data_IF_169538417329
#
_entry.id   IF_169538417329
#
_cell.length_a   1.000
_cell.length_b   1.000
_cell.length_c   1.000
_cell.angle_alpha   90.00
_cell.angle_beta   90.00
_cell.angle_gamma   90.00
#
_symmetry.space_group_name_H-M   'P 1'
#
loop_
_entity.id
_entity.type
_entity.pdbx_description
1 polymer ?
#
# COMPACT_ATOMS: atom_id res chain seq x y z
N UNK A 1 -19.20 -3.52 22.93
CA UNK A 1 -18.42 -4.73 23.13
C UNK A 1 -18.92 -5.11 21.38
N UNK A 2 -17.61 -5.12 20.72
CA UNK A 2 -17.66 -6.18 19.54
C UNK A 2 -17.95 -7.66 19.76
N UNK A 3 -18.73 -7.56 18.73
CA UNK A 3 -19.40 -9.05 18.72
C UNK A 3 -18.61 -9.87 18.21
N UNK A 4 -18.27 -10.15 16.72
CA UNK A 4 -17.41 -10.89 15.93
C UNK A 4 -15.78 -10.80 15.50
N UNK A 5 -15.56 -9.21 16.49
CA UNK A 5 -13.73 -9.60 16.49
C UNK A 5 -13.04 -9.08 18.14
N UNK A 6 -13.71 -10.07 18.77
CA UNK A 6 -13.12 -9.12 20.26
C UNK A 6 -12.07 -9.35 20.45
N UNK A 7 -11.30 -9.98 20.12
CA UNK A 7 -9.55 -10.31 20.21
C UNK A 7 -9.27 -8.98 19.84
N UNK A 8 -9.29 -8.53 18.34
CA UNK A 8 -8.89 -7.60 17.63
C UNK A 8 -9.30 -6.46 18.28
N UNK A 9 -10.44 -5.80 18.88
CA UNK A 9 -10.99 -4.95 19.13
C UNK A 9 -10.20 -4.60 20.63
N UNK A 10 -9.75 -5.07 21.54
CA UNK A 10 -9.12 -5.56 22.59
C UNK A 10 -7.50 -5.28 22.41
N UNK A 11 -6.97 -5.58 21.46
CA UNK A 11 -5.76 -5.07 20.57
C UNK A 11 -5.76 -3.75 20.45
N UNK A 12 -6.84 -3.11 19.56
CA UNK A 12 -6.78 -1.88 19.38
C UNK A 12 -7.32 -0.60 20.31
N UNK A 13 -8.13 -1.18 21.66
CA UNK A 13 -7.59 -0.61 22.80
C UNK A 13 -6.62 -0.43 23.29
N UNK A 14 -5.70 -1.59 23.28
CA UNK A 14 -4.73 -1.60 23.61
C UNK A 14 -3.62 -0.18 23.47
N UNK A 15 -3.56 0.08 22.44
CA UNK A 15 -2.68 0.98 21.61
C UNK A 15 -2.89 2.33 23.30
N UNK A 16 -3.97 2.93 23.65
CA UNK A 16 -3.73 3.93 24.06
C UNK A 16 -3.20 3.62 25.19
N UNK A 17 -2.98 1.87 26.20
CA UNK A 17 -2.70 1.98 27.36
C UNK A 17 -0.77 1.61 27.21
N UNK A 18 -0.69 1.20 26.16
CA UNK A 18 0.63 1.20 25.59
C UNK A 18 1.81 2.20 25.32
N UNK A 19 1.04 3.37 24.46
CA UNK A 19 1.48 4.54 24.30
C UNK A 19 0.47 5.69 24.42
N UNK A 20 0.52 5.63 26.17
CA UNK A 20 -0.55 7.09 26.10
C UNK A 20 -0.36 8.67 25.57
N UNK A 21 1.20 8.78 25.57
CA UNK A 21 1.45 10.15 24.98
C UNK A 21 0.84 9.96 23.33
N UNK A 22 0.58 9.04 23.15
CA UNK A 22 0.56 9.20 20.99
C UNK A 22 -0.83 8.63 21.35
N UNK A 23 -1.39 7.84 21.67
CA UNK A 23 -2.92 7.46 21.81
C UNK A 23 -3.86 7.78 22.81
N UNK A 24 -3.55 8.71 23.79
CA UNK A 24 -4.14 8.57 24.82
C UNK A 24 -5.72 9.96 24.92
N UNK A 25 -5.14 10.73 23.57
CA UNK A 25 -6.62 11.63 23.58
C UNK A 25 -7.19 11.24 22.51
N UNK A 26 -7.13 9.54 21.77
CA UNK A 26 -7.97 9.25 21.31
C UNK A 26 -9.04 8.19 21.79
N UNK A 27 -10.41 8.79 21.13
CA UNK A 27 -11.97 8.36 21.95
C UNK A 27 -11.92 6.58 21.05
N UNK A 28 -11.27 5.54 21.69
CA UNK A 28 -11.58 4.22 20.31
C UNK A 28 -12.81 3.66 20.51
N UNK A 29 -13.87 3.86 21.70
CA UNK A 29 -14.93 3.92 21.53
C UNK A 29 -16.19 4.62 21.00
N UNK A 30 -15.45 5.66 20.43
CA UNK A 30 -16.10 6.81 19.17
C UNK A 30 -15.60 6.64 17.48
N UNK A 31 -16.75 6.31 17.12
CA UNK A 31 -16.19 6.04 15.12
C UNK A 31 -16.19 7.07 14.60
N UNK A 32 -15.27 7.54 14.19
CA UNK A 32 -14.34 8.56 13.34
C UNK A 32 -15.76 8.92 12.30
N UNK A 33 -15.16 10.32 11.98
CA UNK A 33 -16.66 10.83 11.03
C UNK A 33 -16.48 10.18 9.27
N UNK A 34 -15.47 10.10 9.42
CA UNK A 34 -14.74 9.19 8.04
C UNK A 34 -15.60 7.92 7.91
N UNK A 35 -16.08 7.43 8.77
CA UNK A 35 -16.85 5.88 8.96
C UNK A 35 -18.38 6.33 8.82
N UNK A 36 -18.88 4.80 8.24
CA UNK A 36 -20.76 5.74 7.51
C UNK A 36 -20.62 4.53 7.26
N UNK A 37 -22.21 3.99 8.21
CA UNK A 37 -23.17 3.11 7.61
C UNK A 37 -24.45 3.65 6.92
N UNK A 38 -24.89 4.82 7.00
CA UNK A 38 -25.95 5.83 6.95
C UNK A 38 -26.03 5.88 5.51
N UNK A 39 -27.24 5.09 4.71
CA UNK A 39 -27.22 4.67 3.63
C UNK A 39 -27.74 6.46 2.65
N UNK A 40 -28.07 7.13 3.48
CA UNK A 40 -28.10 8.79 2.84
C UNK A 40 -26.39 9.46 2.46
N UNK A 41 -26.05 9.06 3.16
CA UNK A 41 -24.10 9.83 2.89
C UNK A 41 -23.83 8.69 1.82
N UNK A 42 -23.15 9.23 0.94
CA UNK A 42 -22.36 8.68 -0.37
C UNK A 42 -21.54 8.22 0.19
N UNK A 43 -20.71 6.85 0.14
CA UNK A 43 -19.53 6.24 -0.13
C UNK A 43 -18.45 6.39 -1.00
N UNK A 44 -17.69 5.36 -1.15
CA UNK A 44 -16.30 5.11 -1.68
C UNK A 44 -16.76 3.74 -2.30
N UNK A 45 -17.65 3.47 -2.38
CA UNK A 45 -18.12 1.98 -3.05
C UNK A 45 -18.69 2.92 -4.08
N UNK A 46 -18.47 2.53 -5.44
CA UNK A 46 -19.13 2.24 -6.89
C UNK A 46 -20.27 1.97 -7.01
N UNK A 47 -21.36 2.73 -7.36
CA UNK A 47 -22.85 1.93 -7.72
C UNK A 47 -22.57 0.83 -8.96
N UNK A 48 -21.60 0.76 -9.18
CA UNK A 48 -21.31 -0.49 -10.81
C UNK A 48 -20.69 -1.69 -10.45
N UNK A 49 -19.67 -1.42 -8.56
CA UNK A 49 -19.09 -2.42 -8.56
C UNK A 49 -20.06 -3.42 -7.26
N UNK A 50 -20.95 -2.98 -6.53
CA UNK A 50 -21.60 -3.83 -5.95
C UNK A 50 -22.76 -3.01 -5.07
N UNK A 51 -24.08 -3.54 -4.74
CA UNK A 51 -25.38 -2.66 -4.09
C UNK A 51 -24.86 -2.49 -2.57
N UNK A 52 -24.48 -1.39 -2.26
CA UNK A 52 -24.18 -0.64 -0.90
C UNK A 52 -25.01 -1.91 0.33
N UNK A 53 -26.42 -1.68 0.16
CA UNK A 53 -26.80 -1.92 1.15
C UNK A 53 -26.86 -3.35 1.12
N UNK A 54 -26.29 -4.47 0.18
CA UNK A 54 -26.11 -5.95 0.76
C UNK A 54 -24.42 -6.29 1.45
N UNK A 55 -23.90 -4.94 1.09
CA UNK A 55 -22.48 -5.22 1.49
C UNK A 55 -22.69 -4.58 2.96
N UNK A 56 -23.39 -3.54 3.46
CA UNK A 56 -23.68 -3.44 4.93
C UNK A 56 -24.35 -4.13 6.08
N UNK A 57 -25.31 -5.17 5.14
CA UNK A 57 -25.53 -6.37 5.77
C UNK A 57 -25.16 -7.57 6.46
N UNK A 58 -23.64 -7.30 5.98
CA UNK A 58 -22.38 -8.27 6.96
C UNK A 58 -21.84 -7.47 8.02
N UNK A 59 -22.76 -7.94 9.07
CA UNK A 59 -22.08 -7.14 10.33
C UNK A 59 -20.56 -7.34 10.44
N UNK A 60 -20.39 -8.65 10.31
CA UNK A 60 -19.23 -9.04 10.68
C UNK A 60 -17.48 -8.27 9.69
N UNK A 61 -17.85 -7.68 8.72
CA UNK A 61 -17.04 -7.57 7.74
C UNK A 61 -17.10 -5.58 8.36
N UNK A 62 -18.43 -5.38 8.32
CA UNK A 62 -18.82 -3.65 8.67
C UNK A 62 -17.90 -3.24 9.72
N UNK A 63 -18.22 -4.71 11.37
CA UNK A 63 -17.44 -4.03 12.54
C UNK A 63 -15.77 -4.64 12.40
N UNK A 64 -15.46 -5.22 11.13
CA UNK A 64 -14.12 -5.49 10.91
C UNK A 64 -13.36 -4.08 10.44
N UNK A 65 -14.15 -3.84 9.80
CA UNK A 65 -13.81 -2.33 9.02
C UNK A 65 -13.63 -0.82 10.12
N UNK A 66 -14.73 -1.20 11.24
CA UNK A 66 -14.70 -0.19 11.72
C UNK A 66 -13.53 -0.59 13.08
N UNK A 67 -13.60 -1.51 13.26
CA UNK A 67 -12.35 -1.67 14.20
C UNK A 67 -10.75 -1.59 13.80
N UNK A 68 -10.30 -1.72 12.48
CA UNK A 68 -9.77 -1.78 11.52
C UNK A 68 -9.09 -0.19 11.54
N UNK A 69 -9.92 0.52 11.39
CA UNK A 69 -10.00 1.93 11.12
C UNK A 69 -9.50 2.63 12.64
N UNK A 70 -9.41 1.93 13.57
CA UNK A 70 -8.89 2.45 14.49
C UNK A 70 -7.59 1.72 15.32
N UNK A 71 -7.06 1.05 14.08
CA UNK A 71 -5.79 0.22 14.73
C UNK A 71 -4.92 0.68 13.57
N UNK A 72 -3.83 1.44 14.51
CA UNK A 72 -2.58 2.01 13.90
C UNK A 72 -1.75 0.53 13.98
N UNK A 73 -0.58 0.58 14.39
CA UNK A 73 0.60 -0.43 14.44
C UNK A 73 1.27 -0.67 15.82
N UNK A 74 0.73 -1.84 16.62
CA UNK A 74 0.76 -1.70 18.31
C UNK A 74 2.18 -2.20 18.25
N UNK A 75 3.02 -2.93 17.48
CA UNK A 75 4.44 -2.78 17.55
C UNK A 75 5.51 -2.32 17.08
N UNK A 76 4.90 -1.87 15.73
CA UNK A 76 6.46 -0.12 15.51
C UNK A 76 6.00 1.05 15.95
N UNK A 77 4.80 1.25 16.17
CA UNK A 77 4.36 3.07 16.55
C UNK A 77 5.53 3.36 17.89
N UNK A 78 5.48 2.14 18.97
CA UNK A 78 6.56 2.03 20.25
C UNK A 78 7.60 2.53 19.67
N UNK A 79 8.29 1.58 18.87
CA UNK A 79 9.42 2.39 17.99
C UNK A 79 9.75 3.24 17.11
N UNK A 80 8.62 3.91 16.81
CA UNK A 80 8.84 4.98 15.92
C UNK A 80 8.28 6.10 17.00
N UNK A 81 7.87 5.95 18.25
CA UNK A 81 7.58 6.90 19.15
C UNK A 81 8.76 7.63 20.09
N UNK A 82 9.67 6.93 19.75
CA UNK A 82 11.09 6.86 20.79
C UNK A 82 12.27 7.60 19.78
N UNK A 83 11.35 8.11 18.90
CA UNK A 83 11.98 9.50 17.59
C UNK A 83 12.22 10.75 17.95
N UNK A 84 11.41 10.97 19.51
CA UNK A 84 11.34 12.40 20.18
C UNK A 84 12.92 11.82 20.97
N UNK A 85 13.57 11.16 21.27
CA UNK A 85 14.87 11.18 22.11
C UNK A 85 15.81 10.61 21.35
N UNK A 86 15.91 9.99 20.59
CA UNK A 86 16.59 8.98 19.67
C UNK A 86 17.06 9.71 18.26
N UNK A 87 16.26 10.87 18.05
CA UNK A 87 15.83 10.98 16.55
C UNK A 87 15.54 10.25 15.07
N UNK A 88 14.61 10.63 14.44
CA UNK A 88 14.37 9.53 12.90
C UNK A 88 15.67 8.96 12.44
N UNK A 89 16.66 8.98 12.19
CA UNK A 89 17.77 8.80 11.50
C UNK A 89 18.62 7.80 12.20
N UNK A 90 18.73 7.64 13.97
CA UNK A 90 19.05 6.70 14.89
C UNK A 90 18.17 5.78 14.63
N UNK A 91 16.79 5.38 15.26
CA UNK A 91 15.77 4.87 14.44
C UNK A 91 15.98 3.87 13.31
N UNK A 92 16.08 4.77 11.94
CA UNK A 92 16.43 4.18 10.69
C UNK A 92 17.92 3.08 10.81
N UNK A 93 18.51 3.84 11.35
CA UNK A 93 20.32 2.74 11.41
C UNK A 93 20.35 1.96 12.26
N UNK A 94 19.49 1.77 13.30
CA UNK A 94 19.65 0.23 14.55
C UNK A 94 18.68 -0.25 13.15
N UNK A 95 17.04 0.05 13.24
CA UNK A 95 16.75 -1.01 12.52
C UNK A 95 17.28 -1.52 11.01
N UNK A 96 17.96 -0.79 10.03
CA UNK A 96 18.72 -1.37 8.98
C UNK A 96 19.59 -2.56 10.08
N UNK A 97 20.50 -2.56 10.73
CA UNK A 97 21.34 -2.94 11.35
C UNK A 97 20.63 -4.21 11.91
N UNK A 98 19.66 -4.06 12.56
CA UNK A 98 19.05 -5.24 13.27
C UNK A 98 18.42 -6.53 12.20
N UNK A 99 17.94 -5.62 10.84
CA UNK A 99 17.46 -6.36 9.71
C UNK A 99 18.54 -6.97 9.02
N UNK A 100 19.58 -6.71 9.36
CA UNK A 100 21.57 -7.32 8.35
C UNK A 100 21.96 -7.88 9.12
N UNK A 101 21.98 -8.13 10.39
CA UNK A 101 22.65 -8.38 11.19
C UNK A 101 22.15 -8.96 12.46
N UNK A 102 20.92 -9.28 12.75
CA UNK A 102 19.98 -9.41 13.90
C UNK A 102 20.10 -8.48 15.43
N UNK A 103 19.58 -8.36 16.00
CA UNK A 103 18.89 -7.21 16.53
C UNK A 103 20.10 -7.09 18.30
N UNK A 104 20.34 -8.33 18.03
CA UNK A 104 21.53 -8.57 19.19
C UNK A 104 22.87 -7.29 18.81
N UNK A 105 22.82 -7.28 17.93
CA UNK A 105 24.24 -6.62 17.07
C UNK A 105 23.81 -5.50 17.40
N UNK A 106 22.91 -4.89 17.79
CA UNK A 106 22.54 -3.40 18.10
C UNK A 106 23.10 -3.34 19.47
N UNK A 107 24.02 -2.07 19.15
CA UNK A 107 24.46 -1.88 21.12
C UNK A 107 23.22 -1.47 21.70
N UNK A 108 23.03 -1.44 23.12
CA UNK A 108 22.13 -1.29 24.31
C UNK A 108 20.61 -1.07 23.34
N UNK A 109 20.06 -2.03 22.43
CA UNK A 109 19.34 -2.20 21.46
C UNK A 109 17.87 -1.99 22.48
N UNK A 110 16.86 -0.99 21.81
CA UNK A 110 15.78 -0.72 22.67
C UNK A 110 14.68 -1.70 22.86
N UNK A 111 14.11 -2.14 23.73
CA UNK A 111 12.99 -3.07 23.84
C UNK A 111 11.98 -3.15 22.56
N UNK A 112 11.54 -1.60 22.66
CA UNK A 112 10.65 -1.65 21.06
C UNK A 112 11.56 -2.38 19.99
N UNK A 113 12.40 -2.08 19.67
CA UNK A 113 13.26 -2.28 18.29
C UNK A 113 13.39 -4.36 18.45
N UNK A 114 13.39 -4.75 19.28
CA UNK A 114 13.65 -6.06 19.92
C UNK A 114 12.26 -6.61 19.53
N UNK A 115 10.95 -6.07 20.12
CA UNK A 115 9.76 -6.37 19.82
C UNK A 115 9.00 -5.97 18.24
N UNK A 116 9.73 -5.36 17.21
CA UNK A 116 9.53 -4.94 15.90
C UNK A 116 10.24 -6.00 15.70
N UNK A 117 11.30 -6.30 15.66
CA UNK A 117 11.90 -7.27 14.73
C UNK A 117 11.58 -8.90 15.25
N UNK A 118 11.45 -9.19 16.44
CA UNK A 118 10.86 -10.69 16.82
C UNK A 118 9.20 -10.04 16.10
N UNK A 119 8.41 -9.52 16.09
CA UNK A 119 7.34 -9.28 15.41
C UNK A 119 7.37 -9.84 13.85
N UNK A 120 8.41 -9.23 13.51
CA UNK A 120 8.24 -9.54 12.03
C UNK A 120 9.14 -11.17 11.50
N UNK A 121 10.10 -12.12 12.71
CA UNK A 121 10.43 -13.15 12.91
C UNK A 121 9.10 -13.80 13.03
N UNK A 122 8.30 -14.02 13.66
CA UNK A 122 7.30 -14.39 13.68
C UNK A 122 7.15 -15.10 12.48
N UNK A 123 6.83 -16.63 12.76
CA UNK A 123 6.08 -17.29 11.38
C UNK A 123 4.41 -17.61 12.01
N UNK A 124 3.65 -17.19 11.23
CA UNK A 124 2.36 -17.09 11.05
C UNK A 124 1.91 -18.91 11.12
N UNK A 125 1.03 -19.31 11.43
CA UNK A 125 0.69 -20.80 11.62
C UNK A 125 0.31 -21.17 10.01
N UNK A 126 -0.78 -20.33 9.52
CA UNK A 126 -0.81 -20.24 8.08
C UNK A 126 0.28 -19.93 6.83
N UNK A 127 1.34 -20.19 7.84
CA UNK A 127 2.40 -19.58 6.71
C UNK A 127 2.90 -20.85 5.79
N UNK A 128 2.75 -20.74 4.28
CA UNK A 128 3.75 -22.05 3.72
C UNK A 128 5.20 -21.67 3.03
N UNK A 129 6.21 -21.36 3.53
CA UNK A 129 6.73 -20.71 2.69
C UNK A 129 7.67 -20.91 1.05
N UNK A 130 7.09 -21.89 0.96
CA UNK A 130 7.35 -22.64 0.02
C UNK A 130 6.27 -21.62 -1.25
N UNK A 131 5.36 -22.10 -0.42
CA UNK A 131 4.29 -21.23 -2.05
C UNK A 131 4.11 -19.53 -1.72
N UNK A 132 5.06 -19.04 -0.75
CA UNK A 132 5.62 -17.67 -0.28
C UNK A 132 6.71 -17.55 -1.74
N UNK A 133 7.68 -18.06 -2.12
CA UNK A 133 8.61 -18.21 -3.47
C UNK A 133 8.13 -18.37 -3.97
N UNK A 134 6.87 -19.67 -4.56
CA UNK A 134 6.26 -19.63 -5.80
C UNK A 134 5.42 -18.87 -6.15
N UNK A 135 4.91 -17.54 -5.33
CA UNK A 135 3.73 -16.71 -5.49
C UNK A 135 4.40 -15.25 -5.68
N UNK A 136 5.78 -15.43 -5.26
CA UNK A 136 7.13 -14.20 -5.33
C UNK A 136 7.37 -14.54 -7.07
N UNK A 137 7.65 -15.70 -7.60
CA UNK A 137 8.01 -16.25 -8.98
C UNK A 137 7.04 -15.65 -10.21
N UNK A 138 5.53 -16.18 -9.62
CA UNK A 138 4.57 -15.57 -10.53
C UNK A 138 4.34 -14.08 -10.85
N UNK A 139 4.27 -13.21 -9.58
CA UNK A 139 4.23 -11.79 -9.58
C UNK A 139 5.31 -11.33 -9.57
N UNK A 140 6.42 -11.56 -10.09
CA UNK A 140 8.02 -10.99 -10.62
C UNK A 140 7.74 -10.90 -12.08
N UNK A 141 6.59 -11.67 -12.64
CA UNK A 141 6.25 -11.50 -14.09
C UNK A 141 6.08 -9.89 -14.10
N UNK A 142 4.83 -9.70 -13.48
CA UNK A 142 4.13 -8.56 -13.60
C UNK A 142 5.09 -7.36 -13.27
N UNK A 143 5.93 -7.29 -12.37
CA UNK A 143 6.86 -6.61 -11.84
C UNK A 143 8.06 -6.47 -12.33
N UNK A 144 8.00 -7.10 -13.33
CA UNK A 144 8.97 -6.62 -14.98
C UNK A 144 8.96 -6.32 -15.97
N UNK A 145 7.27 -6.81 -16.11
CA UNK A 145 6.97 -6.02 -17.65
C UNK A 145 5.66 -5.87 -17.56
N UNK A 146 5.02 -5.47 -16.54
CA UNK A 146 3.51 -4.63 -16.47
C UNK A 146 3.68 -3.03 -15.42
N UNK A 147 4.32 -3.65 -14.55
CA UNK A 147 4.70 -2.63 -13.13
C UNK A 147 4.99 -1.01 -13.67
N UNK A 148 6.42 -0.88 -14.57
CA UNK A 148 7.11 -0.15 -14.98
C UNK A 148 5.93 0.57 -15.82
N UNK A 149 4.94 0.02 -16.60
CA UNK A 149 4.26 0.96 -16.99
C UNK A 149 2.52 1.54 -16.54
N UNK A 150 2.47 0.89 -15.47
CA UNK A 150 1.23 1.48 -14.49
C UNK A 150 1.60 1.89 -13.26
N UNK A 151 2.72 1.98 -13.04
CA UNK A 151 3.00 2.41 -11.72
C UNK A 151 2.07 3.52 -10.98
N UNK A 152 2.39 4.78 -11.97
CA UNK A 152 1.63 6.31 -11.50
C UNK A 152 -0.23 6.06 -11.04
N UNK A 153 -0.52 5.14 -11.88
CA UNK A 153 -2.09 4.54 -12.04
C UNK A 153 -2.60 4.22 -10.66
N UNK A 154 -1.53 2.74 -10.46
CA UNK A 154 -1.59 2.34 -9.18
C UNK A 154 -1.61 2.72 -8.10
N UNK A 155 -0.36 3.57 -7.81
CA UNK A 155 -0.10 4.54 -6.95
C UNK A 155 -1.10 5.78 -6.06
N UNK A 156 -1.58 6.15 -7.57
CA UNK A 156 -2.72 7.20 -7.21
C UNK A 156 -4.26 6.83 -7.00
N UNK A 157 -4.42 5.67 -7.54
CA UNK A 157 -5.85 4.71 -6.90
C UNK A 157 -5.66 4.24 -4.98
N UNK A 158 -4.66 4.44 -4.86
CA UNK A 158 -4.48 4.27 -3.47
C UNK A 158 -4.71 5.42 -2.28
N UNK A 159 -4.62 7.05 -3.37
CA UNK A 159 -4.54 8.31 -2.42
C UNK A 159 -5.69 9.17 -3.12
N UNK A 160 -6.78 8.33 -3.63
CA UNK A 160 -7.84 9.31 -4.07
C UNK A 160 -9.00 9.69 -3.35
N UNK A 161 -9.01 9.13 -2.14
CA UNK A 161 -10.07 9.30 -1.14
C UNK A 161 -8.92 10.47 -0.22
N UNK A 162 -9.56 11.62 0.26
CA UNK A 162 -9.33 12.65 1.34
C UNK A 162 -8.90 12.16 2.62
N UNK A 163 -9.37 11.09 3.15
CA UNK A 163 -9.44 10.45 4.77
C UNK A 163 -7.88 9.34 4.46
N UNK A 164 -7.77 8.61 2.94
CA UNK A 164 -6.32 8.38 2.59
C UNK A 164 -5.09 8.70 2.25
N UNK A 165 -5.76 9.98 1.48
CA UNK A 165 -4.77 10.91 0.79
C UNK A 165 -3.83 11.84 1.82
N UNK A 166 -4.49 12.47 2.97
CA UNK A 166 -4.00 13.23 3.76
C UNK A 166 -2.68 12.90 4.45
N UNK A 167 -2.92 11.96 5.01
CA UNK A 167 -1.16 11.79 5.51
C UNK A 167 0.36 11.89 4.57
N UNK A 168 -0.44 11.43 2.86
CA UNK A 168 0.76 12.20 2.32
C UNK A 168 1.06 13.68 1.81
N UNK A 169 -0.43 14.45 2.17
CA UNK A 169 -0.69 15.66 2.06
C UNK A 169 0.67 16.42 3.16
N UNK A 170 0.26 16.24 4.44
CA UNK A 170 0.61 16.31 5.58
C UNK A 170 2.65 16.27 5.79
N UNK A 171 3.00 15.75 5.30
CA UNK A 171 4.80 15.29 5.12
C UNK A 171 5.28 15.79 4.45
N UNK A 172 4.55 16.66 3.17
CA UNK A 172 4.52 17.35 1.59
C UNK A 172 5.24 16.37 0.90
N UNK A 173 5.51 14.73 1.35
CA UNK A 173 5.86 14.15 0.45
C UNK A 173 5.72 13.83 -0.80
N UNK A 174 4.96 14.45 -2.00
CA UNK A 174 4.37 14.85 -3.23
C UNK A 174 4.43 15.83 -4.01
N UNK A 175 5.57 16.59 -2.78
CA UNK A 175 5.71 18.11 -3.48
C UNK A 175 7.16 17.86 -4.45
N UNK A 176 6.95 18.15 -5.53
CA UNK A 176 8.07 18.71 -6.26
C UNK A 176 8.91 16.99 -6.68
N UNK A 177 10.54 17.22 -6.82
CA UNK A 177 10.94 16.49 -6.69
C UNK A 177 10.64 15.24 -5.70
N UNK A 178 10.04 15.53 -4.63
CA UNK A 178 9.76 14.37 -3.25
C UNK A 178 8.74 13.79 -3.99
N UNK A 179 7.84 13.65 -4.97
CA UNK A 179 6.86 13.02 -5.90
C UNK A 179 7.83 11.84 -6.70
N UNK A 180 8.58 12.25 -7.53
CA UNK A 180 8.93 10.91 -8.39
C UNK A 180 9.60 10.01 -7.44
N UNK A 181 10.49 10.61 -6.24
CA UNK A 181 10.85 9.31 -5.12
C UNK A 181 10.09 8.43 -4.46
N UNK A 182 8.78 9.33 -4.27
CA UNK A 182 7.93 8.45 -3.01
C UNK A 182 7.46 7.66 -3.95
N UNK A 183 7.19 7.87 -5.55
CA UNK A 183 6.55 6.99 -6.58
C UNK A 183 7.72 5.98 -6.55
N UNK A 184 8.93 6.06 -6.54
CA UNK A 184 10.01 5.31 -7.33
C UNK A 184 10.28 4.35 -6.11
N UNK A 185 10.44 5.08 -4.52
CA UNK A 185 10.57 4.00 -3.79
C UNK A 185 9.14 2.76 -3.04
N UNK A 186 7.83 3.28 -3.69
CA UNK A 186 7.02 2.18 -3.75
C UNK A 186 6.72 1.34 -4.47
N UNK A 187 7.24 1.70 -5.79
CA UNK A 187 7.75 0.87 -6.96
C UNK A 187 8.79 -0.27 -6.65
N UNK A 188 10.01 0.40 -6.07
CA UNK A 188 11.41 -0.41 -5.39
C UNK A 188 10.32 -0.91 -4.48
N UNK A 189 9.81 -0.73 -3.47
CA UNK A 189 9.35 -1.96 -2.24
C UNK A 189 8.45 -3.09 -3.05
N UNK A 190 7.78 -3.10 -4.03
CA UNK A 190 7.00 -3.95 -4.94
C UNK A 190 7.40 -5.08 -5.60
N UNK A 191 8.65 -4.42 -6.30
CA UNK A 191 9.65 -5.16 -6.72
C UNK A 191 10.78 -5.85 -6.19
N UNK A 192 10.91 -5.35 -4.90
CA UNK A 192 12.04 -5.61 -4.61
C UNK A 192 11.56 -7.50 -3.43
N UNK A 193 10.57 -6.62 -3.27
CA UNK A 193 10.07 -8.32 -2.51
C UNK A 193 9.47 -9.24 -3.20
N UNK A 194 9.71 -9.18 -4.87
CA UNK A 194 9.31 -10.24 -5.26
C UNK A 194 10.16 -11.21 -5.69
N UNK A 195 11.68 -10.30 -5.11
CA UNK A 195 12.94 -11.14 -6.02
C UNK A 195 13.24 -12.54 -5.06
N UNK A 196 13.96 -13.12 -5.60
CA UNK A 196 13.78 -15.06 -4.97
C UNK A 196 14.92 -14.73 -3.19
N UNK A 197 14.07 -15.34 -2.75
CA UNK A 197 14.60 -15.16 -0.87
C UNK A 197 14.37 -13.89 -0.28
N UNK A 198 13.68 -12.83 -1.12
CA UNK A 198 13.42 -11.41 -0.43
C UNK A 198 12.82 -11.46 0.52
N UNK A 199 11.73 -11.97 1.23
CA UNK A 199 10.82 -11.90 1.99
C UNK A 199 11.78 -12.77 2.99
N UNK A 200 12.68 -13.60 3.11
CA UNK A 200 13.72 -14.48 4.06
C UNK A 200 13.88 -13.33 5.21
N UNK A 201 14.26 -14.09 6.47
CA UNK A 201 15.01 -12.92 7.55
C UNK A 201 15.67 -12.00 7.10
N UNK A 202 16.53 -12.44 6.14
CA UNK A 202 17.75 -11.28 6.08
C UNK A 202 17.65 -11.08 4.49
N UNK A 203 16.57 -11.09 3.85
CA UNK A 203 16.84 -10.65 2.60
C UNK A 203 16.17 -9.31 2.34
N UNK A 204 16.38 -8.84 1.42
CA UNK A 204 16.27 -7.04 0.89
C UNK A 204 14.76 -6.67 0.73
N UNK A 205 13.95 -7.52 1.09
CA UNK A 205 12.32 -7.75 1.00
C UNK A 205 11.97 -7.28 2.46
N UNK A 206 12.47 -8.09 3.41
CA UNK A 206 12.13 -8.24 4.62
C UNK A 206 12.83 -6.82 5.24
N UNK A 207 14.28 -6.50 4.66
CA UNK A 207 14.37 -5.19 5.31
C UNK A 207 13.77 -4.30 4.82
N UNK A 208 13.63 -4.40 3.53
CA UNK A 208 12.31 -3.01 2.96
C UNK A 208 10.81 -3.23 3.41
N UNK A 209 10.35 -3.98 4.07
CA UNK A 209 8.65 -4.06 4.48
C UNK A 209 9.03 -3.40 6.17
N UNK A 210 10.18 -3.68 6.76
CA UNK A 210 10.48 -3.59 7.93
C UNK A 210 10.71 -1.57 7.90
N UNK A 211 11.36 -1.38 7.08
CA UNK A 211 11.97 0.34 6.60
C UNK A 211 10.45 0.69 6.51
N UNK A 212 9.23 0.47 5.73
CA UNK A 212 8.42 1.17 5.29
C UNK A 212 7.28 0.84 6.47
N UNK A 213 7.02 -0.10 7.08
CA UNK A 213 6.36 -0.07 8.62
C UNK A 213 6.64 0.78 9.36
N UNK A 214 7.80 1.35 9.81
CA UNK A 214 8.91 2.15 10.39
C UNK A 214 8.07 3.24 9.95
N UNK A 215 8.41 3.79 8.56
CA UNK A 215 7.79 4.85 7.88
C UNK A 215 6.55 5.54 7.76
N UNK A 216 5.44 3.88 8.11
CA UNK A 216 4.20 4.34 8.23
C UNK A 216 4.15 4.93 9.56
N UNK A 217 4.35 4.26 10.42
CA UNK A 217 4.76 4.63 11.73
C UNK A 217 5.10 6.18 12.64
N UNK A 218 5.93 6.33 12.13
CA UNK A 218 6.70 7.86 12.29
C UNK A 218 5.67 8.78 11.48
N UNK A 219 4.81 8.51 10.59
CA UNK A 219 3.91 9.44 9.77
C UNK A 219 2.71 9.50 10.70
N UNK A 220 2.23 7.99 11.57
CA UNK A 220 1.32 8.10 12.23
C UNK A 220 1.46 8.82 13.31
N UNK A 221 2.84 8.83 14.07
CA UNK A 221 3.53 9.33 15.24
C UNK A 221 3.54 10.91 14.96
N UNK A 222 3.57 11.46 13.96
CA UNK A 222 3.78 13.17 13.62
C UNK A 222 2.11 13.39 13.57
N UNK A 223 1.73 12.88 12.81
CA UNK A 223 0.17 13.36 12.69
C UNK A 223 -0.60 13.67 13.97
N UNK A 224 -0.36 12.75 14.88
CA UNK A 224 -0.59 12.63 16.06
C UNK A 224 -0.35 13.58 17.49
N UNK A 225 0.81 13.92 16.90
CA UNK A 225 1.48 14.61 18.01
C UNK A 225 1.62 16.12 17.35
N UNK A 226 1.71 16.68 15.98
CA UNK A 226 1.28 17.85 15.49
C UNK A 226 -0.06 18.42 15.64
N UNK A 227 -0.37 19.79 16.29
CA UNK A 227 -1.35 19.86 16.57
C UNK A 227 -2.10 20.51 14.91
N UNK A 228 -1.44 20.45 14.19
CA UNK A 228 -2.09 21.30 12.68
C UNK A 228 -2.12 20.23 12.25
N UNK A 229 -3.43 19.34 11.68
CA UNK A 229 -3.82 18.52 10.10
C UNK A 229 -4.36 17.71 10.50
N UNK A 230 -4.63 16.81 11.27
CA UNK A 230 -5.05 15.71 11.51
C UNK A 230 -6.39 15.88 12.76
N UNK A 231 -7.19 15.45 12.93
CA UNK A 231 -8.35 15.08 13.26
C UNK A 231 -8.75 13.68 13.96
N UNK A 232 -8.17 13.41 15.03
CA UNK A 232 -8.55 12.04 15.17
C UNK A 232 -10.85 11.94 15.15
N UNK A 233 -11.39 12.62 15.64
CA UNK A 233 -12.70 12.59 15.39
C UNK A 233 -13.45 12.37 13.68
N UNK A 234 -12.30 12.90 13.16
CA UNK A 234 -12.60 12.89 11.45
C UNK A 234 -11.77 11.74 11.32
N UNK A 235 -10.95 11.56 10.94
CA UNK A 235 -9.92 10.80 10.27
C UNK A 235 -9.82 9.33 11.15
N UNK A 236 -10.18 9.56 12.27
CA UNK A 236 -9.25 7.98 13.19
C UNK A 236 -8.00 8.09 13.28
N UNK A 237 -7.57 6.96 13.57
CA UNK A 237 -6.14 6.96 13.34
C UNK A 237 -5.26 6.73 12.05
N UNK A 238 -4.24 7.62 11.78
CA UNK A 238 -3.88 7.76 11.14
C UNK A 238 -3.02 6.36 10.28
N UNK A 239 -3.29 6.24 8.68
CA UNK A 239 -2.49 5.22 8.46
C UNK A 239 -3.49 4.47 8.74
N UNK A 240 -4.32 3.53 9.20
CA UNK A 240 -4.69 2.51 10.04
C UNK A 240 -4.48 1.47 8.94
N UNK A 241 -4.31 0.19 9.50
CA UNK A 241 -4.33 -1.00 8.97
C UNK A 241 -5.07 -1.30 7.62
N UNK A 242 -6.40 -0.70 8.09
CA UNK A 242 -7.57 -0.89 7.04
C UNK A 242 -7.42 -0.02 5.30
N UNK A 243 -6.46 0.99 5.79
CA UNK A 243 -6.16 1.28 4.43
C UNK A 243 -4.59 0.84 3.66
N UNK A 244 -4.02 0.15 4.32
CA UNK A 244 -2.55 -0.45 3.91
C UNK A 244 -3.39 -1.95 2.99
N UNK A 245 -4.27 -2.35 3.10
CA UNK A 245 -4.54 -3.59 3.00
C UNK A 245 -4.98 -3.75 1.26
N UNK A 246 -5.47 -2.32 0.69
CA UNK A 246 -6.15 -2.16 -0.83
C UNK A 246 -4.48 -2.48 -1.22
N UNK A 247 -3.54 -1.59 -0.68
CA UNK A 247 -2.40 -1.74 -1.51
C UNK A 247 -1.72 -2.73 -1.63
N UNK A 248 -1.71 -3.70 -0.72
CA UNK A 248 -0.95 -5.31 -0.60
C UNK A 248 -1.97 -6.02 -0.84
N UNK A 249 -3.24 -5.65 -1.98
CA UNK A 249 -4.12 -6.94 -2.12
C UNK A 249 -4.56 -6.90 -3.55
N UNK A 250 -4.37 -5.56 -3.81
CA UNK A 250 -5.20 -4.93 -4.97
C UNK A 250 -5.19 -6.20 -6.39
N UNK A 251 -4.20 -6.36 -6.42
CA UNK A 251 -3.96 -8.16 -7.11
C UNK A 251 -4.85 -8.97 -7.03
N UNK A 252 -4.44 -9.36 -5.82
CA UNK A 252 -5.31 -10.46 -5.69
C UNK A 252 -7.27 -10.16 -5.47
N UNK A 253 -7.65 -8.96 -5.80
CA UNK A 253 -9.01 -8.62 -5.67
C UNK A 253 -9.65 -8.73 -7.05
N UNK A 254 -8.33 -8.14 -7.88
CA UNK A 254 -8.92 -8.75 -9.15
C UNK A 254 -9.07 -10.32 -9.91
N UNK A 255 -7.54 -10.96 -8.85
CA UNK A 255 -7.87 -12.30 -9.32
C UNK A 255 -9.20 -12.94 -8.61
N UNK A 256 -9.78 -12.52 -7.49
CA UNK A 256 -11.13 -12.48 -6.61
C UNK A 256 -11.92 -12.49 -7.87
N UNK A 257 -12.69 -11.44 -7.97
CA UNK A 257 -13.59 -11.11 -9.36
C UNK A 257 -13.52 -11.81 -10.69
N UNK A 258 -12.15 -11.72 -11.32
CA UNK A 258 -12.12 -13.33 -11.71
C UNK A 258 -12.64 -14.65 -11.92
N UNK A 259 -12.31 -14.77 -10.51
CA UNK A 259 -12.55 -16.03 -10.11
C UNK A 259 -13.91 -16.43 -9.69
N UNK A 260 -14.85 -15.32 -9.21
CA UNK A 260 -16.24 -15.18 -8.80
C UNK A 260 -17.09 -15.28 -10.39
N UNK A 261 -16.41 -14.11 -11.36
CA UNK A 261 -16.81 -14.40 -12.51
C UNK A 261 -16.78 -16.03 -13.35
N UNK A 262 -16.06 -16.89 -12.53
CA UNK A 262 -15.86 -17.71 -13.59
C UNK A 262 -16.47 -18.78 -12.43
N UNK A 263 -17.19 -18.60 -11.72
CA UNK A 263 -17.70 -19.27 -10.34
C UNK A 263 -17.53 -20.05 -9.37
N UNK A 264 -16.12 -19.32 -9.36
CA UNK A 264 -15.45 -20.37 -8.24
C UNK A 264 -14.97 -19.53 -7.08
N UNK A 265 -14.81 -20.49 -5.88
CA UNK A 265 -14.65 -19.24 -4.65
C UNK A 265 -13.22 -19.67 -4.18
N UNK A 266 -12.84 -20.75 -4.82
CA UNK A 266 -11.07 -20.96 -4.11
C UNK A 266 -10.61 -20.44 -5.30
N UNK A 267 -9.19 -20.21 -4.80
CA UNK A 267 -8.22 -20.02 -5.65
C UNK A 267 -7.60 -20.81 -6.85
N UNK A 268 -7.28 -21.43 -7.87
CA UNK A 268 -5.92 -22.20 -8.27
C UNK A 268 -5.06 -21.95 -7.74
N UNK A 269 -4.26 -23.26 -7.59
CA UNK A 269 -2.89 -23.71 -7.21
C UNK A 269 -1.68 -22.22 -7.27
N UNK A 270 -1.80 -22.00 -8.55
CA UNK A 270 -1.32 -20.53 -8.64
C UNK A 270 -1.67 -19.15 -8.20
N UNK A 271 -2.84 -18.95 -8.09
CA UNK A 271 -3.39 -18.17 -7.33
C UNK A 271 -3.20 -17.87 -6.06
N UNK A 272 -3.13 -18.79 -5.67
CA UNK A 272 -3.03 -19.19 -3.70
C UNK A 272 -1.44 -19.28 -3.51
N UNK A 273 -0.98 -19.35 -4.82
CA UNK A 273 0.59 -19.04 -4.32
C UNK A 273 0.75 -17.90 -4.45
N UNK A 274 -0.12 -16.85 -4.91
CA UNK A 274 0.09 -15.62 -4.86
C UNK A 274 -0.94 -14.31 -4.27
N UNK A 275 -1.32 -15.50 -3.90
CA UNK A 275 -2.22 -14.60 -2.60
C UNK A 275 -1.21 -14.98 -1.26
N UNK A 276 -0.25 -15.88 -1.25
CA UNK A 276 0.00 -16.48 0.23
C UNK A 276 1.37 -15.17 0.32
N UNK A 277 1.94 -15.26 -0.86
CA UNK A 277 3.34 -14.42 -1.17
C UNK A 277 2.29 -12.57 -0.50
N UNK A 278 1.48 -12.26 -1.62
CA UNK A 278 0.78 -11.28 -0.73
C UNK A 278 0.11 -11.00 0.51
N UNK A 279 -0.45 -11.86 1.11
CA UNK A 279 -0.60 -11.84 2.67
C UNK A 279 0.36 -12.08 3.20
N UNK A 280 1.56 -13.02 3.07
CA UNK A 280 2.99 -12.55 4.29
C UNK A 280 4.10 -11.17 3.80
N UNK A 281 3.53 -10.98 3.02
CA UNK A 281 3.78 -9.26 2.87
C UNK A 281 3.25 -8.44 3.50
N UNK A 282 1.75 -8.39 3.23
CA UNK A 282 1.31 -7.46 4.13
C UNK A 282 1.28 -8.10 5.73
N UNK A 283 1.19 -9.09 5.92
CA UNK A 283 1.90 -9.73 7.31
C UNK A 283 3.26 -8.68 8.48
N UNK A 284 3.90 -9.04 7.13
CA UNK A 284 5.49 -8.47 6.84
C UNK A 284 5.30 -6.66 7.76
N UNK A 285 4.40 -6.18 6.48
CA UNK A 285 3.87 -4.51 7.04
C UNK A 285 2.80 -4.54 8.32
N UNK A 286 2.53 -5.69 9.29
CA UNK A 286 1.67 -5.40 10.26
C UNK A 286 0.16 -5.35 10.08
N UNK A 287 0.03 -6.22 9.18
CA UNK A 287 -1.50 -6.32 9.17
C UNK A 287 -1.92 -7.15 9.60
N UNK A 288 -2.73 -7.31 10.35
CA UNK A 288 -4.51 -8.50 11.08
C UNK A 288 -4.32 -9.40 10.15
N UNK A 289 -4.30 -10.68 10.69
CA UNK A 289 -5.06 -11.76 9.51
C UNK A 289 -6.70 -11.83 9.16
N UNK A 290 -6.92 -10.95 9.94
CA UNK A 290 -8.65 -10.69 9.57
C UNK A 290 -8.85 -9.83 8.57
N UNK A 291 -7.79 -9.11 7.57
CA UNK A 291 -7.74 -7.93 6.59
C UNK A 291 -6.91 -8.83 5.43
N UNK A 292 -7.08 -10.43 5.83
CA UNK A 292 -5.75 -10.95 5.11
C UNK A 292 -7.10 -12.31 4.75
N UNK A 293 -7.77 -12.45 4.48
CA UNK A 293 -8.87 -13.36 3.78
C UNK A 293 -8.23 -14.47 2.63
N UNK A 294 -8.66 -15.70 2.57
CA UNK A 294 -8.15 -16.73 1.84
C UNK A 294 -8.88 -16.65 0.80
N UNK A 295 -10.66 -16.62 0.83
CA UNK A 295 -11.14 -17.07 -0.46
C UNK A 295 -11.14 -15.85 -1.35
N UNK A 296 -12.01 -16.07 -2.68
CA UNK A 296 -12.15 -14.95 -3.47
C UNK A 296 -13.26 -14.28 -3.23
N UNK A 297 -14.58 -14.63 -2.41
CA UNK A 297 -15.20 -13.84 -1.87
C UNK A 297 -14.98 -12.99 -0.31
N UNK A 298 -14.16 -14.07 0.30
CA UNK A 298 -13.60 -13.10 1.76
C UNK A 298 -12.90 -11.72 1.11
N UNK A 299 -11.92 -11.59 0.19
CA UNK A 299 -11.66 -10.42 -0.52
C UNK A 299 -12.35 -9.52 -1.14
N UNK A 300 -13.35 -10.26 -1.70
CA UNK A 300 -14.56 -9.18 -2.35
C UNK A 300 -14.82 -8.74 -1.23
N UNK A 301 -15.27 -9.38 -0.48
CA UNK A 301 -16.18 -8.93 0.92
C UNK A 301 -15.27 -7.50 2.08
N UNK A 302 -13.97 -7.69 1.79
CA UNK A 302 -12.99 -6.97 2.93
C UNK A 302 -12.71 -6.03 1.91
N UNK A 303 -12.69 -5.72 0.69
CA UNK A 303 -13.05 -4.50 -0.21
C UNK A 303 -14.46 -3.57 -0.21
N UNK A 304 -14.67 -4.69 0.00
CA UNK A 304 -16.41 -4.14 -0.45
C UNK A 304 -16.78 -3.40 0.61
N UNK A 305 -16.52 -3.96 2.06
CA UNK A 305 -17.19 -3.85 3.20
C UNK A 305 -16.14 -2.11 3.20
N UNK A 306 -14.90 -2.21 2.75
CA UNK A 306 -13.97 -1.05 2.92
C UNK A 306 -14.71 0.14 2.37
N UNK A 307 -15.44 -0.09 1.23
CA UNK A 307 -15.42 0.96 0.05
C UNK A 307 -16.80 1.61 0.79
N UNK A 308 -17.71 0.55 1.06
CA UNK A 308 -19.50 0.60 1.43
C UNK A 308 -19.20 2.43 2.85
N UNK A 309 -18.23 1.44 3.76
CA UNK A 309 -18.39 2.20 4.64
C UNK A 309 -16.96 3.82 4.88
N UNK A 310 -16.51 3.61 4.03
CA UNK A 310 -15.54 4.93 4.20
C UNK A 310 -16.31 5.83 3.33
N UNK A 311 -16.74 6.70 3.88
CA UNK A 311 -17.09 8.17 3.25
C UNK A 311 -16.17 8.98 1.93
N UNK A 312 -17.38 8.98 0.91
CA UNK A 312 -16.78 9.77 -0.54
C UNK A 312 -16.37 10.92 0.29
N UNK A 313 -15.11 11.32 -0.26
CA UNK A 313 -14.13 12.62 -0.06
C UNK A 313 -12.97 12.50 -1.08
N UNK A 314 -13.30 13.42 -2.46
CA UNK A 314 -12.24 13.95 -2.96
C UNK A 314 -12.23 15.88 -2.72
N UNK A 315 -11.20 16.20 -2.35
CA UNK A 315 -10.71 17.65 -2.30
C UNK A 315 -9.86 18.08 -3.85
N UNK A 316 -10.07 18.72 -4.08
CA UNK A 316 -8.98 18.84 -5.53
C UNK A 316 -7.93 19.82 -4.96
N UNK A 317 -7.83 20.54 -3.98
CA UNK A 317 -6.83 21.05 -2.91
C UNK A 317 -5.47 20.29 -2.83
N UNK A 318 -6.12 19.24 -2.38
CA UNK A 318 -5.26 17.93 -1.56
C UNK A 318 -5.25 16.82 -3.17
N UNK A 319 -6.66 15.93 -2.86
CA UNK A 319 -6.25 14.60 -4.00
C UNK A 319 -5.64 15.24 -5.21
N UNK A 320 -6.40 16.44 -5.54
CA UNK A 320 -6.33 16.67 -6.99
C UNK A 320 -4.54 17.19 -7.36
N UNK A 321 -3.95 18.15 -6.10
CA UNK A 321 -2.52 18.02 -6.41
C UNK A 321 -1.88 17.03 -6.56
N UNK A 322 -2.15 16.31 -5.27
CA UNK A 322 -1.85 15.14 -5.27
C UNK A 322 -1.16 14.37 -6.53
N UNK A 323 -2.55 14.10 -7.27
CA UNK A 323 -2.94 13.83 -8.64
C UNK A 323 -1.78 14.36 -9.67
N UNK A 324 -2.02 15.22 -9.80
CA UNK A 324 -1.05 16.56 -10.59
C UNK A 324 0.38 15.69 -10.53
N UNK A 325 0.53 16.72 -9.09
CA UNK A 325 2.19 16.36 -9.09
C UNK A 325 2.59 14.74 -9.31
N UNK A 326 1.81 13.78 -9.00
CA UNK A 326 2.22 12.62 -9.36
C UNK A 326 2.29 12.38 -10.99
N UNK A 327 1.54 12.86 -11.69
CA UNK A 327 1.07 12.75 -13.07
C UNK A 327 2.65 13.45 -13.21
N UNK A 328 2.67 14.52 -12.73
CA UNK A 328 3.47 15.21 -14.14
C UNK A 328 5.16 14.63 -13.27
N UNK A 329 5.79 14.10 -12.32
CA UNK A 329 6.60 13.91 -11.75
C UNK A 329 7.90 12.89 -12.74
N UNK A 330 9.03 13.39 -13.22
CA UNK A 330 9.89 12.81 -13.90
C UNK A 330 10.43 11.31 -13.39
N UNK A 331 9.81 10.45 -13.45
CA UNK A 331 10.40 8.95 -12.66
C UNK A 331 11.84 8.72 -13.45
N UNK A 332 12.39 9.18 -14.35
CA UNK A 332 13.28 8.33 -14.84
C UNK A 332 14.73 9.60 -14.23
N UNK A 333 16.00 8.84 -14.56
CA UNK A 333 16.67 9.82 -14.31
C UNK A 333 17.31 10.16 -15.31
N UNK A 334 16.85 9.81 -16.72
CA UNK A 334 17.50 9.95 -18.52
C UNK A 334 17.15 11.09 -18.98
N UNK A 335 17.87 11.87 -19.67
CA UNK A 335 17.10 12.61 -20.54
C UNK A 335 17.11 12.26 -21.89
N UNK A 336 17.28 11.64 -22.81
CA UNK A 336 17.56 11.04 -24.11
C UNK A 336 16.21 11.14 -24.49
N UNK A 337 16.21 11.11 -25.98
CA UNK A 337 14.83 11.18 -26.47
C UNK A 337 13.87 10.25 -26.56
N UNK A 338 14.94 8.83 -25.98
CA UNK A 338 14.15 7.16 -25.74
C UNK A 338 13.72 7.14 -24.31
N UNK A 339 14.64 8.36 -23.21
CA UNK A 339 13.72 8.45 -21.99
C UNK A 339 12.26 9.29 -22.04
N UNK A 340 12.56 10.22 -22.77
CA UNK A 340 10.96 10.88 -23.30
C UNK A 340 10.08 10.44 -23.66
N UNK A 341 10.22 9.61 -24.97
CA UNK A 341 9.15 8.43 -25.47
C UNK A 341 8.73 7.36 -24.61
N UNK A 342 10.06 6.74 -23.58
CA UNK A 342 9.32 5.90 -22.65
C UNK A 342 8.28 6.39 -21.35
N UNK A 343 8.99 7.51 -21.24
CA UNK A 343 8.12 8.23 -19.92
C UNK A 343 6.72 9.04 -20.85
N UNK A 344 6.49 9.07 -21.77
CA UNK A 344 5.09 9.34 -22.41
C UNK A 344 4.33 8.36 -22.68
N UNK A 345 4.63 6.86 -23.10
CA UNK A 345 4.37 5.39 -23.14
C UNK A 345 3.87 5.21 -21.23
N UNK A 346 5.11 5.24 -20.18
CA UNK A 346 4.51 5.06 -19.25
C UNK A 346 3.47 5.93 -18.52
N UNK A 347 3.07 7.60 -18.96
CA UNK A 347 2.32 8.07 -18.00
C UNK A 347 0.61 7.77 -19.29
N UNK A 348 0.68 7.96 -20.45
CA UNK A 348 -0.51 7.11 -21.32
C UNK A 348 -0.99 5.79 -20.59
N UNK A 349 0.30 4.70 -20.46
CA UNK A 349 -0.58 3.41 -19.60
C UNK A 349 -1.08 3.57 -18.29
N UNK A 350 -0.79 4.60 -17.45
CA UNK A 350 -0.89 4.67 -15.98
C UNK A 350 -2.00 5.62 -16.12
N UNK A 351 -2.64 6.65 -16.93
CA UNK A 351 -3.71 7.39 -17.00
C UNK A 351 -4.62 6.20 -17.63
N UNK A 352 -4.66 5.10 -18.67
CA UNK A 352 -4.81 4.44 -19.10
C UNK A 352 -5.53 3.18 -18.32
N UNK A 353 -4.79 2.78 -17.07
CA UNK A 353 -4.71 1.76 -15.98
C UNK A 353 -5.85 2.88 -15.20
N UNK A 354 -5.34 3.98 -14.93
CA UNK A 354 -6.59 4.92 -13.81
C UNK A 354 -7.78 5.10 -13.88
N UNK A 355 -8.03 5.27 -15.70
CA UNK A 355 -9.06 4.89 -16.37
C UNK A 355 -9.96 3.55 -15.91
N UNK A 356 -9.22 2.62 -15.61
CA UNK A 356 -10.09 1.33 -15.58
C UNK A 356 -10.46 1.49 -13.91
N UNK A 357 -9.68 1.73 -13.21
CA UNK A 357 -9.97 1.76 -11.68
C UNK A 357 -11.40 2.57 -11.95
N UNK A 358 -11.98 4.11 -12.70
CA UNK A 358 -12.73 4.30 -13.16
C UNK A 358 -14.14 3.95 -13.40
N UNK A 359 -14.13 2.60 -14.46
CA UNK A 359 -14.79 1.59 -14.42
C UNK A 359 -14.87 1.95 -16.19
N UNK A 360 -13.35 2.91 -16.57
CA UNK A 360 -13.64 3.36 -18.01
C UNK A 360 -14.54 4.34 -18.52
N UNK A 361 -15.25 5.48 -17.22
CA UNK A 361 -15.65 6.35 -17.17
C UNK A 361 -14.84 7.52 -16.86
N UNK A 362 -14.54 8.38 -18.49
CA UNK A 362 -13.89 9.54 -18.27
C UNK A 362 -13.95 11.06 -18.30
N UNK A 363 -15.05 11.04 -17.40
CA UNK A 363 -15.97 12.03 -16.22
C UNK A 363 -15.15 11.80 -15.25
N UNK A 364 -15.65 10.87 -14.82
CA UNK A 364 -14.64 10.09 -13.35
C UNK A 364 -13.41 10.31 -13.23
N UNK A 365 -12.52 10.16 -14.36
CA UNK A 365 -11.20 10.39 -14.28
C UNK A 365 -10.76 11.63 -14.18
N UNK A 366 -11.65 12.55 -14.74
CA UNK A 366 -11.68 13.61 -15.07
C UNK A 366 -11.80 14.92 -13.76
N UNK A 367 -13.07 14.43 -13.03
CA UNK A 367 -12.85 15.01 -11.96
C UNK A 367 -11.85 14.61 -10.82
N UNK A 368 -11.47 13.20 -10.87
CA UNK A 368 -9.78 12.99 -10.12
C UNK A 368 -8.88 13.40 -10.88
N UNK A 369 -8.81 14.45 -11.46
CA UNK A 369 -7.50 15.59 -12.50
C UNK A 369 -6.86 14.40 -13.27
N UNK A 370 -7.53 13.29 -13.84
CA UNK A 370 -6.74 12.34 -14.50
C UNK A 370 -7.84 12.40 -15.77
N UNK A 371 -6.93 13.44 -17.02
CA UNK A 371 -7.37 13.18 -18.19
C UNK A 371 -6.67 11.70 -19.06
N UNK A 372 -8.14 11.68 -20.08
CA UNK A 372 -7.40 10.51 -20.80
C UNK A 372 -8.04 10.78 -22.32
N UNK A 373 -6.58 11.20 -22.98
CA UNK A 373 -7.11 11.96 -24.57
C UNK A 373 -7.07 10.85 -25.82
N UNK A 374 -7.19 11.23 -26.87
CA UNK A 374 -6.97 10.02 -28.03
C UNK A 374 -5.09 10.24 -28.43
N UNK A 375 -4.39 10.80 -27.60
CA UNK A 375 -3.58 10.60 -28.30
C UNK A 375 -2.48 9.76 -27.01
N UNK A 376 -3.27 9.64 -25.81
CA UNK A 376 -3.18 8.52 -25.25
C UNK A 376 -3.44 7.26 -25.31
N UNK A 377 -4.87 7.22 -26.02
CA UNK A 377 -5.37 6.21 -26.30
C UNK A 377 -4.87 5.01 -27.82
N UNK A 378 -4.35 6.57 -28.86
CA UNK A 378 -3.05 5.69 -29.93
C UNK A 378 -1.81 5.64 -29.55
N UNK A 379 -1.23 5.86 -28.38
CA UNK A 379 -0.40 5.62 -27.60
C UNK A 379 -0.05 4.26 -26.62
N UNK A 380 -1.22 4.03 -26.02
CA UNK A 380 -1.58 2.62 -25.70
C UNK A 380 -1.85 1.44 -26.46
N UNK A 381 -2.27 1.82 -27.94
CA UNK A 381 -2.97 0.83 -28.73
C UNK A 381 -1.34 0.59 -29.37
N UNK A 382 -0.55 1.34 -29.61
CA UNK A 382 0.46 1.31 -30.65
C UNK A 382 1.65 0.54 -29.67
N UNK A 383 1.31 0.42 -28.07
CA UNK A 383 2.24 -0.07 -27.63
C UNK A 383 1.85 -1.40 -26.62
N UNK A 384 1.00 -1.61 -26.86
CA UNK A 384 -0.11 -3.07 -26.02
C UNK A 384 0.52 -4.37 -26.40
N UNK A 385 0.87 -4.27 -27.89
CA UNK A 385 1.40 -5.36 -28.29
C UNK A 385 2.46 -6.16 -27.84
N UNK A 386 3.53 -5.02 -27.25
CA UNK A 386 5.22 -4.83 -26.46
C UNK A 386 4.76 -5.15 -25.44
N UNK A 387 3.64 -4.50 -24.46
CA UNK A 387 3.86 -3.96 -23.31
C UNK A 387 2.68 -5.13 -22.67
N UNK A 388 1.68 -5.80 -23.17
CA UNK A 388 0.57 -6.85 -22.45
C UNK A 388 1.03 -8.02 -23.31
N UNK A 389 1.82 -8.37 -24.76
CA UNK A 389 2.28 -9.36 -25.46
C UNK A 389 3.43 -9.79 -24.68
N UNK A 390 4.53 -8.86 -24.43
CA UNK A 390 5.22 -9.46 -23.65
C UNK A 390 4.65 -9.92 -22.19
N UNK A 391 4.10 -9.36 -21.46
CA UNK A 391 3.41 -10.04 -19.80
C UNK A 391 3.47 -11.12 -20.31
N UNK A 392 2.39 -11.54 -21.31
CA UNK A 392 1.37 -12.46 -21.60
C UNK A 392 2.25 -13.64 -21.87
N UNK A 393 3.07 -13.44 -23.05
CA UNK A 393 3.81 -14.46 -23.46
C UNK A 393 4.91 -14.67 -22.02
N UNK A 394 5.50 -14.17 -21.35
CA UNK A 394 5.85 -14.47 -20.23
C UNK A 394 5.42 -15.07 -19.08
N UNK A 395 4.53 -14.60 -18.92
CA UNK A 395 3.19 -15.78 -17.90
C UNK A 395 3.19 -17.41 -18.63
N UNK A 396 2.72 -16.84 -19.94
CA UNK A 396 2.81 -18.56 -20.78
C UNK A 396 4.26 -19.26 -20.69
N UNK A 397 4.81 -18.91 -20.76
CA UNK A 397 6.53 -19.61 -20.80
C UNK A 397 6.69 -19.63 -20.05
N UNK A 398 6.54 -18.91 -18.88
CA UNK A 398 6.78 -18.99 -16.92
C UNK A 398 6.19 -20.83 -16.85
N UNK A 399 4.92 -20.59 -17.33
CA UNK A 399 3.90 -22.05 -16.96
C UNK A 399 4.74 -23.35 -17.34
N UNK A 400 5.47 -23.12 -18.46
CA UNK A 400 6.35 -24.20 -19.03
C UNK A 400 7.39 -25.03 -18.12
N UNK A 401 6.95 -26.24 -17.51
CA UNK A 401 8.50 -26.62 -16.60
C UNK A 401 9.85 -26.86 -17.32
N UNK A 402 10.03 -27.30 -18.49
CA UNK A 402 11.17 -27.14 -19.12
C UNK A 402 11.57 -25.68 -18.94
N UNK A 403 11.18 -24.15 -19.07
CA UNK A 403 11.83 -23.03 -19.36
C UNK A 403 11.57 -22.44 -18.01
N UNK A 404 10.81 -22.94 -17.18
CA UNK A 404 10.73 -22.16 -15.55
C UNK A 404 12.12 -21.47 -15.21
N UNK A 405 13.15 -22.33 -15.11
CA UNK A 405 14.61 -21.69 -14.63
C UNK A 405 15.25 -20.91 -15.59
N UNK A 406 14.91 -20.71 -17.10
CA UNK A 406 15.59 -19.65 -18.00
C UNK A 406 14.70 -18.45 -17.98
N UNK A 407 13.29 -18.56 -17.22
CA UNK A 407 12.38 -17.19 -17.69
C UNK A 407 12.51 -16.56 -15.95
N UNK A 408 12.47 -17.65 -15.41
CA UNK A 408 12.79 -17.32 -13.52
C UNK A 408 14.45 -15.93 -13.88
N UNK A 409 15.01 -16.69 -14.19
CA UNK A 409 16.52 -16.03 -13.84
C UNK A 409 16.55 -14.73 -15.25
N UNK A 410 15.84 -14.67 -16.49
CA UNK A 410 15.80 -13.94 -17.34
C UNK A 410 14.84 -12.29 -16.34
N UNK A 411 13.44 -12.99 -16.26
CA UNK A 411 12.65 -11.88 -14.99
C UNK A 411 13.37 -11.43 -13.78
N UNK A 412 13.70 -12.22 -13.19
CA UNK A 412 15.00 -11.86 -11.72
C UNK A 412 15.79 -10.66 -12.65
N UNK A 413 16.66 -11.27 -13.78
CA UNK A 413 17.38 -9.92 -14.19
C UNK A 413 16.37 -8.60 -14.53
N UNK A 414 15.51 -8.44 -15.31
CA UNK A 414 14.75 -7.47 -15.61
C UNK A 414 13.98 -6.69 -14.26
N UNK A 415 13.81 -7.28 -13.37
CA UNK A 415 13.50 -6.73 -11.94
C UNK A 415 14.49 -6.17 -11.36
N UNK A 416 15.86 -6.83 -11.63
CA UNK A 416 17.25 -5.98 -11.28
C UNK A 416 17.31 -4.74 -11.66
N UNK A 417 17.66 -4.68 -12.91
CA UNK A 417 17.39 -3.42 -13.58
C UNK A 417 16.72 -2.39 -13.55
N UNK A 418 15.44 -2.52 -13.03
CA UNK A 418 14.18 -1.65 -12.93
C UNK A 418 15.00 -1.42 -11.09
N UNK A 419 14.82 -1.99 -10.98
CA UNK A 419 15.54 -1.45 -9.13
C UNK A 419 16.86 -0.91 -9.14
N UNK A 420 17.89 -1.16 -10.43
CA UNK A 420 18.49 0.05 -10.32
C UNK A 420 18.56 1.39 -10.82
N UNK A 421 17.45 1.64 -11.60
CA UNK A 421 16.78 2.56 -12.30
C UNK A 421 16.19 3.36 -11.46
N UNK A 422 14.71 2.66 -10.56
CA UNK A 422 14.61 3.58 -9.12
C UNK A 422 15.38 4.17 -8.42
N UNK A 423 16.70 3.81 -8.76
CA UNK A 423 17.52 4.53 -7.36
C UNK A 423 17.64 3.57 -5.73
N UNK A 424 18.30 4.25 -5.26
CA UNK A 424 18.66 3.55 -3.80
C UNK A 424 17.41 4.09 -2.96
N UNK A 425 16.14 3.37 -2.28
CA UNK A 425 15.04 3.83 -1.42
C UNK A 425 15.72 4.07 -0.21
N UNK A 426 15.14 5.30 0.63
CA UNK A 426 15.69 5.15 1.84
C UNK A 426 14.43 4.87 2.91
N UNK A 427 13.29 4.38 2.77
CA UNK A 427 12.00 4.13 2.87
C UNK A 427 12.02 4.64 4.47
N UNK A 428 12.41 6.55 4.13
CA UNK A 428 12.13 6.59 5.60
C UNK A 428 11.27 8.17 5.05
N UNK A 429 10.72 9.12 6.36
CA UNK A 429 10.78 10.48 6.76
C UNK A 429 11.31 10.92 7.54
N UNK A 430 11.07 12.25 7.70
CA UNK A 430 11.44 12.82 9.04
C UNK A 430 10.87 14.09 9.08
N UNK A 431 10.23 14.43 9.75
CA UNK A 431 9.24 15.12 10.71
C UNK A 431 10.16 16.76 10.56
N UNK A 432 11.48 16.24 10.59
CA UNK A 432 12.13 18.08 10.51
C UNK A 432 11.66 18.85 8.89
N UNK A 433 11.34 18.08 8.08
CA UNK A 433 11.10 18.04 6.56
C UNK A 433 10.07 18.86 6.03
N UNK A 434 8.86 18.54 7.39
CA UNK A 434 7.52 18.39 6.74
C UNK A 434 6.91 19.93 6.57
N UNK A 435 6.20 20.44 5.76
CA UNK A 435 5.48 21.73 5.79
C UNK A 435 5.20 22.56 7.12
N UNK A 436 5.43 23.14 7.49
CA UNK A 436 4.84 23.98 8.62
C UNK A 436 3.91 25.02 7.86
N UNK A 437 2.80 24.57 8.42
CA UNK A 437 1.48 26.13 7.98
C UNK A 437 2.36 27.65 8.90
N UNK A 438 2.20 28.47 7.72
CA UNK A 438 2.90 30.07 8.00
C UNK A 438 1.69 29.97 9.59
N UNK A 439 1.90 30.22 10.79
CA UNK A 439 0.76 30.81 11.86
C UNK A 439 0.54 32.11 11.16
N UNK A 440 -0.72 32.06 11.05
CA UNK A 440 -1.23 33.46 10.55
C UNK A 440 -1.54 33.91 11.98
N UNK A 441 -0.16 34.83 11.77
CA UNK A 441 -0.71 36.42 12.90
C UNK A 441 -2.10 36.91 12.83
N UNK A 442 -3.04 36.57 13.92
CA UNK A 442 -3.83 37.43 13.68
C UNK A 442 -3.29 38.37 14.36
N UNK A 443 -3.41 39.86 13.62
CA UNK A 443 -3.07 40.83 14.00
C UNK A 443 -4.66 41.59 14.08
#
# INVERSE_FOLDING_TARGET
MALHHPELADRVRAQHRRIPDLYGSIDFDRTPHRFTTDPQVRSDLPAWVADRDSVLADERAVELIRTTTMLGDVVADPYAALAKQHGAKSLIDMLRKACRSGVDSVADAPDELRAFVESMEATPDWLEVELVEEGARQLRIGAAFLSPYITRGAFLATFINTYAALPMALTGALTGRRASRRVNETANFFAVTTLPGALERYGEGFQAAAMVRLMHSMVRCNALTSPEGWDPEVYGVPVPQVDQMPAGLFNMYLAAVLAKSAGRDEFSPRERAMLEFSRYRCFLLGLPEELLPTTASGIIEVFHARAATLRRGFDDATCGELVRSTMTADLRQGNSLLDQAAETVERSWSRAFFLGICGGDLKRAEAMSVQFGPVDAACVAATAPFVLGRFVAMSVVAGQPLLRGLTDCYTTRVVKQRLAEYGNPEYATDAATYPRKATRSAT
#
